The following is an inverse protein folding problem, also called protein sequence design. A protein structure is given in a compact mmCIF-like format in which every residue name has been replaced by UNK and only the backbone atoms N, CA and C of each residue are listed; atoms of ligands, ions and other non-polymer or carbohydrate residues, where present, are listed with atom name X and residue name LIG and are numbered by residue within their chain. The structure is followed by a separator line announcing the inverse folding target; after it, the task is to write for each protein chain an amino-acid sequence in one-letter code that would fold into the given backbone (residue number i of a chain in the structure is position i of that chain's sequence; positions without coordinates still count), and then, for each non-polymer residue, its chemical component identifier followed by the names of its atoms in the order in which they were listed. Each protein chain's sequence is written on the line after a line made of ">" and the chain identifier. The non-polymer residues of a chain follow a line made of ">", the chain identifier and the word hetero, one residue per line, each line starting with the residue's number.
data_IF_285158724882
#
_entry.id   IF_285158724882
#
_cell.length_a   1.000
_cell.length_b   1.000
_cell.length_c   1.000
_cell.angle_alpha   90.00
_cell.angle_beta   90.00
_cell.angle_gamma   90.00
#
_symmetry.space_group_name_H-M   'P 1'
#
loop_
_entity.id
_entity.type
_entity.pdbx_description
1 polymer ?
#
# COMPACT_ATOMS: atom_id res chain seq x y z
N UNK A 1 105.51 104.23 -108.96
CA UNK A 1 104.98 102.77 -109.27
C UNK A 1 104.82 102.04 -107.90
N UNK A 2 103.62 102.30 -107.54
CA UNK A 2 102.20 101.78 -108.06
C UNK A 2 101.42 100.91 -107.19
N UNK A 3 100.95 101.24 -106.19
CA UNK A 3 99.42 101.33 -106.13
C UNK A 3 99.05 99.70 -105.79
N UNK A 4 98.52 100.11 -104.42
CA UNK A 4 97.36 99.19 -103.79
C UNK A 4 96.34 98.55 -104.09
N UNK A 5 95.42 97.56 -103.88
CA UNK A 5 94.99 97.63 -102.09
C UNK A 5 94.80 96.58 -101.12
N UNK A 6 94.69 96.94 -99.95
CA UNK A 6 94.12 96.33 -98.55
C UNK A 6 92.54 95.19 -98.90
N UNK A 7 92.17 94.60 -97.99
CA UNK A 7 90.87 94.16 -97.87
C UNK A 7 91.39 93.81 -96.31
N UNK A 8 90.26 94.51 -95.31
CA UNK A 8 90.19 94.14 -94.36
C UNK A 8 89.51 92.78 -94.10
N UNK A 9 89.60 92.57 -92.71
CA UNK A 9 89.29 91.04 -92.14
C UNK A 9 87.73 91.00 -91.77
N UNK A 10 86.80 89.76 -91.66
CA UNK A 10 85.82 89.75 -90.27
C UNK A 10 86.71 88.17 -89.80
N UNK A 11 85.74 88.52 -87.94
CA UNK A 11 86.55 87.42 -86.87
C UNK A 11 85.97 86.37 -86.81
N UNK A 12 86.61 85.00 -86.54
CA UNK A 12 86.03 84.07 -85.42
C UNK A 12 84.67 83.61 -85.45
N UNK A 13 84.50 82.15 -85.68
CA UNK A 13 83.37 81.61 -86.33
C UNK A 13 83.34 80.59 -84.87
N UNK A 14 83.88 80.88 -83.61
CA UNK A 14 83.86 79.73 -82.82
C UNK A 14 83.03 79.50 -81.52
N UNK A 15 81.96 80.66 -81.47
CA UNK A 15 80.84 80.55 -80.83
C UNK A 15 79.91 79.49 -81.34
N UNK A 16 79.81 79.81 -82.54
CA UNK A 16 78.44 79.19 -83.39
C UNK A 16 77.86 77.72 -83.10
N UNK A 17 79.40 77.25 -82.82
CA UNK A 17 79.48 75.37 -82.60
C UNK A 17 79.34 75.02 -81.25
N UNK A 18 79.12 75.88 -80.35
CA UNK A 18 79.51 75.30 -79.10
C UNK A 18 77.98 75.39 -78.45
N UNK A 19 76.94 76.30 -78.61
CA UNK A 19 75.62 76.45 -78.57
C UNK A 19 74.99 75.71 -78.93
N UNK A 20 75.26 75.08 -80.54
CA UNK A 20 74.10 74.34 -80.93
C UNK A 20 74.58 72.70 -80.70
N UNK A 21 75.81 72.35 -80.42
CA UNK A 21 75.90 71.14 -79.75
C UNK A 21 75.23 71.11 -77.83
N UNK A 22 75.47 72.44 -77.60
CA UNK A 22 74.78 72.17 -75.91
C UNK A 22 73.52 71.98 -76.20
N UNK A 23 72.73 73.31 -77.10
CA UNK A 23 71.05 72.38 -77.02
C UNK A 23 71.12 71.35 -77.66
N UNK A 24 71.42 70.27 -78.82
CA UNK A 24 71.69 69.47 -79.19
C UNK A 24 71.91 68.60 -77.69
N UNK A 25 72.71 68.69 -76.74
CA UNK A 25 72.69 67.83 -75.44
C UNK A 25 72.26 68.25 -74.45
N UNK A 26 70.64 68.86 -74.58
CA UNK A 26 70.05 69.38 -74.21
C UNK A 26 68.41 68.98 -74.33
N UNK A 27 68.67 69.06 -75.65
CA UNK A 27 67.46 68.42 -76.45
C UNK A 27 67.70 66.86 -75.94
N UNK A 28 68.87 65.79 -76.38
CA UNK A 28 69.26 64.69 -75.76
C UNK A 28 68.67 64.01 -74.66
N UNK A 29 68.81 65.54 -73.18
CA UNK A 29 68.32 64.91 -72.26
C UNK A 29 66.77 65.55 -71.53
N UNK A 30 66.04 65.93 -72.43
CA UNK A 30 64.83 66.36 -72.67
C UNK A 30 64.08 65.19 -73.04
N UNK A 31 65.01 64.83 -74.13
CA UNK A 31 63.74 63.80 -74.79
C UNK A 31 64.21 62.10 -73.92
N UNK A 32 65.46 61.60 -73.57
CA UNK A 32 65.75 61.22 -72.37
C UNK A 32 64.79 60.84 -71.29
N UNK A 33 64.61 62.31 -70.57
CA UNK A 33 63.66 62.30 -69.72
C UNK A 33 62.13 62.00 -69.95
N UNK A 34 61.86 62.45 -70.96
CA UNK A 34 60.59 62.08 -72.31
C UNK A 34 60.28 61.05 -71.93
N UNK A 35 61.93 59.86 -72.45
CA UNK A 35 61.02 58.21 -72.50
C UNK A 35 60.91 57.66 -71.37
N UNK A 36 62.11 58.23 -70.19
CA UNK A 36 61.70 57.86 -68.67
C UNK A 36 59.94 58.35 -67.94
N UNK A 37 59.71 59.32 -68.77
CA UNK A 37 58.30 59.73 -67.93
C UNK A 37 57.70 58.52 -68.73
N UNK A 38 57.63 58.19 -70.05
CA UNK A 38 56.51 57.28 -71.02
C UNK A 38 56.71 56.11 -69.84
N UNK A 39 57.77 55.60 -69.81
CA UNK A 39 58.01 54.50 -68.91
C UNK A 39 57.33 54.26 -67.67
N UNK A 40 58.08 55.24 -67.09
CA UNK A 40 57.26 55.52 -65.29
C UNK A 40 55.65 55.63 -65.83
N UNK A 41 55.60 56.46 -66.37
CA UNK A 41 53.45 56.45 -66.81
C UNK A 41 53.09 55.36 -67.43
N UNK A 42 54.07 54.18 -68.39
CA UNK A 42 53.28 52.77 -68.66
C UNK A 42 53.05 51.93 -67.01
N UNK A 43 54.59 51.89 -66.46
CA UNK A 43 54.86 51.14 -65.62
C UNK A 43 53.42 51.70 -64.62
N UNK A 44 53.33 52.59 -64.31
CA UNK A 44 51.93 53.67 -63.56
C UNK A 44 50.51 53.01 -63.91
N UNK A 45 50.35 52.48 -64.74
CA UNK A 45 49.21 52.29 -65.53
C UNK A 45 49.03 50.46 -65.51
N UNK A 46 50.29 49.99 -66.37
CA UNK A 46 50.35 48.19 -65.57
C UNK A 46 49.89 47.90 -63.97
N UNK A 47 50.62 49.16 -63.10
CA UNK A 47 50.58 48.47 -61.76
C UNK A 47 49.19 49.67 -60.73
N UNK A 48 48.31 50.28 -61.72
CA UNK A 48 46.70 50.57 -61.16
C UNK A 48 45.86 49.52 -61.81
N UNK A 49 46.36 48.84 -62.94
CA UNK A 49 45.36 47.79 -63.74
C UNK A 49 45.56 46.39 -63.02
N UNK A 50 46.85 46.04 -61.76
CA UNK A 50 47.08 44.96 -61.59
C UNK A 50 46.10 45.08 -60.06
N UNK A 51 46.09 46.18 -59.32
CA UNK A 51 45.54 46.49 -58.28
C UNK A 51 44.15 46.50 -58.50
N UNK A 52 43.59 47.11 -59.39
CA UNK A 52 42.25 46.77 -59.70
C UNK A 52 41.56 45.24 -60.22
N UNK A 53 42.52 44.79 -60.56
CA UNK A 53 42.14 42.91 -60.76
C UNK A 53 42.57 42.36 -59.31
N UNK A 54 43.39 42.68 -58.29
CA UNK A 54 43.19 42.23 -57.55
C UNK A 54 41.78 42.37 -56.95
N UNK A 55 41.14 43.85 -56.85
CA UNK A 55 40.44 44.31 -56.32
C UNK A 55 38.93 44.14 -56.87
N UNK A 56 39.26 43.46 -57.74
CA UNK A 56 37.21 42.71 -58.68
C UNK A 56 37.61 40.96 -57.90
N UNK A 57 38.87 40.36 -57.97
CA UNK A 57 39.03 39.32 -57.28
C UNK A 57 38.52 39.11 -55.88
N UNK A 58 38.92 40.15 -54.99
CA UNK A 58 38.51 40.19 -53.42
C UNK A 58 36.94 40.46 -53.48
N UNK A 59 36.57 41.08 -54.44
CA UNK A 59 35.39 41.86 -54.35
C UNK A 59 34.26 40.27 -54.52
N UNK A 60 34.70 39.76 -55.53
CA UNK A 60 34.50 38.34 -55.69
C UNK A 60 34.05 37.54 -55.12
N UNK A 61 35.16 37.00 -54.45
CA UNK A 61 35.33 36.43 -53.09
C UNK A 61 34.46 36.72 -51.85
N UNK A 62 34.24 38.29 -51.62
CA UNK A 62 33.59 38.24 -50.43
C UNK A 62 32.04 38.47 -50.44
N UNK A 63 31.72 38.73 -51.71
CA UNK A 63 30.22 38.07 -52.36
C UNK A 63 30.05 36.59 -52.13
N UNK A 64 30.64 35.90 -52.97
CA UNK A 64 30.87 34.44 -52.29
C UNK A 64 30.51 34.05 -50.79
N UNK A 65 31.41 34.50 -50.27
CA UNK A 65 31.21 34.27 -49.06
C UNK A 65 30.32 35.09 -48.07
N UNK A 66 29.62 36.43 -48.22
CA UNK A 66 28.66 36.45 -47.65
C UNK A 66 27.35 35.87 -47.88
N UNK A 67 27.29 35.22 -49.23
CA UNK A 67 26.40 34.22 -49.72
C UNK A 67 26.20 33.09 -49.26
N UNK A 68 27.09 32.63 -48.93
CA UNK A 68 27.36 31.40 -48.00
C UNK A 68 27.18 31.48 -46.54
N UNK A 69 27.84 32.63 -45.94
CA UNK A 69 27.18 32.75 -44.67
C UNK A 69 25.33 33.34 -45.06
N UNK A 70 24.93 33.97 -45.58
CA UNK A 70 23.49 33.84 -45.39
C UNK A 70 22.75 32.06 -45.89
N UNK A 71 22.88 31.54 -46.50
CA UNK A 71 22.79 30.33 -46.30
C UNK A 71 23.09 29.49 -45.20
N UNK A 72 24.09 29.61 -44.56
CA UNK A 72 24.34 28.74 -43.28
C UNK A 72 23.60 29.97 -42.58
N UNK A 73 23.36 31.28 -42.42
CA UNK A 73 22.18 31.39 -41.30
C UNK A 73 20.97 31.60 -41.86
N UNK A 74 20.40 31.06 -42.91
CA UNK A 74 19.04 30.43 -43.37
C UNK A 74 19.13 28.88 -43.00
N UNK A 75 20.03 28.33 -43.18
CA UNK A 75 19.92 27.19 -42.67
C UNK A 75 19.68 26.96 -41.18
N UNK A 76 20.37 27.80 -40.15
CA UNK A 76 20.02 27.77 -38.79
C UNK A 76 18.82 27.82 -38.46
N UNK A 77 18.23 29.00 -39.33
CA UNK A 77 17.07 29.46 -38.56
C UNK A 77 16.06 28.42 -38.70
N UNK A 78 15.89 27.18 -39.87
CA UNK A 78 15.07 26.59 -40.51
C UNK A 78 15.36 25.10 -39.86
N UNK A 79 16.44 24.98 -38.91
CA UNK A 79 16.72 23.59 -37.99
C UNK A 79 16.28 24.32 -36.97
N UNK A 80 16.35 25.63 -36.40
CA UNK A 80 15.86 26.26 -34.72
C UNK A 80 14.03 25.96 -34.88
N UNK A 81 13.49 25.48 -35.46
CA UNK A 81 12.05 26.11 -35.41
C UNK A 81 11.93 24.05 -35.81
N UNK A 82 11.32 23.24 -34.67
CA UNK A 82 11.09 21.75 -34.80
C UNK A 82 10.43 21.51 -35.83
N UNK A 83 8.99 21.48 -36.34
CA UNK A 83 8.93 20.96 -37.41
C UNK A 83 9.07 21.11 -38.65
N UNK A 84 10.25 22.34 -39.43
CA UNK A 84 10.95 23.02 -40.06
C UNK A 84 12.60 21.63 -40.24
N UNK A 85 13.01 22.18 -39.26
CA UNK A 85 13.45 20.69 -38.43
C UNK A 85 13.32 19.02 -38.99
N UNK A 86 12.42 18.65 -38.58
CA UNK A 86 12.05 17.78 -39.05
C UNK A 86 11.93 17.23 -40.68
N UNK A 87 11.71 18.68 -41.18
CA UNK A 87 11.67 18.84 -42.98
C UNK A 87 12.70 18.76 -43.37
N UNK A 88 13.66 19.40 -42.79
CA UNK A 88 15.28 19.75 -43.74
C UNK A 88 15.93 18.55 -43.20
N UNK A 89 16.26 18.38 -41.46
CA UNK A 89 16.53 16.77 -41.44
C UNK A 89 16.13 15.30 -42.12
N UNK A 90 15.19 15.57 -42.65
CA UNK A 90 14.28 14.06 -43.47
C UNK A 90 13.83 13.24 -42.11
N UNK A 91 13.56 14.05 -40.90
CA UNK A 91 12.86 13.14 -39.51
C UNK A 91 11.27 13.04 -39.94
N UNK A 92 11.22 11.02 -39.90
CA UNK A 92 9.67 11.42 -39.81
C UNK A 92 9.41 10.09 -38.59
N UNK A 93 8.20 10.52 -37.88
CA UNK A 93 7.96 9.57 -37.16
C UNK A 93 7.02 8.12 -37.62
N UNK A 94 7.80 6.72 -37.55
CA UNK A 94 7.14 5.38 -37.50
C UNK A 94 6.73 4.81 -36.63
N UNK A 95 5.35 4.26 -36.59
CA UNK A 95 4.55 3.87 -35.78
C UNK A 95 5.35 2.57 -34.90
N UNK A 96 5.87 2.34 -34.03
CA UNK A 96 6.17 1.31 -33.26
C UNK A 96 8.19 1.49 -33.29
N UNK A 97 8.60 1.86 -34.42
CA UNK A 97 10.12 2.42 -34.68
C UNK A 97 10.70 3.64 -33.95
N UNK A 98 9.42 4.78 -34.02
CA UNK A 98 9.91 5.69 -33.26
C UNK A 98 10.41 7.01 -34.46
N UNK A 99 11.36 7.92 -34.49
CA UNK A 99 11.59 9.14 -35.21
C UNK A 99 12.82 7.88 -36.26
N UNK A 100 12.44 7.81 -37.51
CA UNK A 100 13.88 7.30 -38.49
C UNK A 100 14.54 8.87 -39.62
N UNK A 101 15.10 8.30 -39.90
CA UNK A 101 15.88 9.44 -41.17
C UNK A 101 15.61 9.74 -42.25
N UNK A 102 15.65 10.21 -43.12
CA UNK A 102 15.41 10.15 -44.99
C UNK A 102 16.15 8.82 -45.47
N UNK A 103 16.68 8.05 -44.99
CA UNK A 103 17.21 6.94 -45.20
C UNK A 103 16.31 5.69 -44.48
N UNK A 104 15.44 6.27 -43.44
CA UNK A 104 14.90 5.29 -42.80
C UNK A 104 15.01 4.58 -42.40
N UNK A 105 17.07 5.18 -41.77
CA UNK A 105 17.59 4.42 -40.02
C UNK A 105 17.31 4.84 -39.02
N UNK A 106 16.56 4.91 -37.45
CA UNK A 106 16.07 4.78 -36.85
C UNK A 106 16.97 5.68 -35.95
N UNK A 107 16.77 6.49 -35.58
CA UNK A 107 17.57 7.57 -34.44
C UNK A 107 18.08 7.35 -33.26
N UNK A 108 16.90 6.17 -32.84
CA UNK A 108 17.66 5.47 -31.64
C UNK A 108 18.91 4.54 -31.86
N UNK A 109 19.47 4.23 -32.36
CA UNK A 109 20.55 3.81 -32.98
C UNK A 109 21.82 4.38 -32.48
N UNK A 110 21.63 5.87 -32.50
CA UNK A 110 22.50 6.92 -32.52
C UNK A 110 22.60 7.36 -30.68
N UNK A 111 21.89 6.91 -30.24
CA UNK A 111 21.96 7.03 -28.40
C UNK A 111 22.77 6.29 -28.05
N UNK A 112 23.17 4.99 -28.44
CA UNK A 112 24.24 4.22 -27.63
C UNK A 112 25.64 4.62 -28.69
N UNK A 113 25.82 5.27 -26.66
CA UNK A 113 27.63 5.52 -27.70
C UNK A 113 28.68 4.90 -27.94
N UNK A 114 28.82 4.81 -29.15
CA UNK A 114 29.47 3.87 -30.04
C UNK A 114 30.32 4.82 -30.82
N UNK A 115 31.19 5.35 -30.81
CA UNK A 115 32.38 5.86 -31.62
C UNK A 115 31.96 6.78 -33.34
N UNK A 116 32.64 7.65 -32.56
CA UNK A 116 32.98 8.62 -34.33
C UNK A 116 33.50 7.67 -35.24
N UNK A 117 31.86 7.48 -36.04
CA UNK A 117 32.37 7.28 -37.40
C UNK A 117 32.76 8.31 -38.48
N UNK A 118 34.15 8.14 -38.84
CA UNK A 118 34.75 8.77 -39.64
C UNK A 118 33.73 9.67 -40.97
N UNK A 119 34.06 11.35 -40.81
CA UNK A 119 34.02 12.34 -41.75
C UNK A 119 34.10 12.33 -43.50
N UNK A 120 34.44 10.93 -43.75
CA UNK A 120 34.54 10.12 -44.90
C UNK A 120 33.36 10.24 -45.82
N UNK A 121 32.41 9.67 -45.45
CA UNK A 121 31.57 9.45 -46.35
C UNK A 121 30.59 9.85 -46.70
N UNK A 122 30.27 10.96 -46.57
CA UNK A 122 29.32 12.22 -46.88
C UNK A 122 29.93 12.96 -48.18
N UNK A 123 30.90 12.83 -48.53
CA UNK A 123 31.37 13.67 -49.98
C UNK A 123 31.26 13.23 -50.93
N UNK A 124 31.21 11.20 -50.84
CA UNK A 124 30.87 10.70 -52.36
C UNK A 124 29.80 11.08 -53.03
N UNK A 125 28.75 11.31 -52.38
CA UNK A 125 27.13 11.50 -53.57
C UNK A 125 26.97 12.81 -54.07
N UNK A 126 27.68 13.49 -54.19
CA UNK A 126 27.33 14.82 -54.39
C UNK A 126 28.50 15.66 -55.80
N UNK A 127 29.17 14.78 -55.73
CA UNK A 127 30.55 15.19 -56.57
C UNK A 127 29.94 14.50 -58.07
N UNK A 128 29.57 13.77 -58.10
CA UNK A 128 29.26 12.59 -59.40
C UNK A 128 28.54 13.44 -60.57
N UNK A 129 27.62 14.84 -60.19
CA UNK A 129 26.83 15.56 -61.10
C UNK A 129 27.84 16.30 -61.67
N UNK A 130 29.01 16.76 -60.96
CA UNK A 130 29.57 18.10 -61.81
C UNK A 130 31.13 17.84 -62.50
N UNK A 131 31.27 16.59 -63.09
CA UNK A 131 32.27 16.41 -63.79
C UNK A 131 32.58 15.78 -64.89
N UNK A 132 31.35 17.01 -65.99
CA UNK A 132 31.68 17.28 -67.63
C UNK A 132 31.51 18.53 -67.75
N UNK A 133 32.78 18.75 -68.23
CA UNK A 133 33.54 19.69 -69.08
C UNK A 133 33.73 20.96 -68.19
N UNK A 134 35.19 20.79 -68.48
CA UNK A 134 36.45 22.14 -68.34
C UNK A 134 37.30 21.96 -68.17
N UNK A 135 38.03 21.36 -69.38
CA UNK A 135 39.54 20.96 -69.30
C UNK A 135 40.19 22.59 -69.69
N UNK A 136 41.21 22.58 -69.29
CA UNK A 136 42.38 23.64 -69.40
C UNK A 136 42.25 25.37 -69.43
N UNK A 137 42.48 25.96 -68.46
CA UNK A 137 42.74 27.20 -68.02
C UNK A 137 43.45 27.50 -66.71
N UNK A 138 44.64 28.41 -67.14
CA UNK A 138 45.85 28.56 -66.01
C UNK A 138 45.15 28.50 -64.88
N UNK A 139 46.01 28.05 -63.51
CA UNK A 139 46.03 28.32 -61.96
C UNK A 139 46.58 29.42 -61.74
N UNK A 140 45.04 29.81 -61.19
CA UNK A 140 45.18 31.28 -60.35
C UNK A 140 45.34 30.27 -59.14
N UNK A 141 45.95 31.12 -58.19
CA UNK A 141 46.66 30.46 -56.98
C UNK A 141 45.90 31.02 -55.39
N UNK A 142 44.66 31.47 -56.37
CA UNK A 142 43.33 32.02 -55.31
C UNK A 142 42.26 31.96 -54.78
N UNK A 143 41.65 30.58 -55.68
CA UNK A 143 40.46 29.70 -55.63
C UNK A 143 40.88 28.70 -54.50
N UNK A 144 41.72 28.15 -53.99
CA UNK A 144 41.70 26.99 -52.64
C UNK A 144 41.16 27.66 -51.50
N UNK A 145 41.31 28.89 -51.05
CA UNK A 145 40.53 29.55 -50.00
C UNK A 145 38.91 29.61 -50.21
N UNK A 146 38.14 29.54 -51.14
CA UNK A 146 37.03 29.24 -51.47
C UNK A 146 36.34 27.85 -51.21
N UNK A 147 36.94 26.97 -51.98
CA UNK A 147 37.27 25.77 -51.87
C UNK A 147 36.89 25.36 -50.26
N UNK A 148 37.94 25.65 -49.26
CA UNK A 148 38.19 25.35 -47.66
C UNK A 148 36.92 26.19 -47.28
N UNK A 149 36.25 27.15 -47.70
CA UNK A 149 35.31 27.76 -46.70
C UNK A 149 34.01 26.89 -47.21
N UNK A 150 33.94 26.28 -48.12
CA UNK A 150 32.99 25.48 -48.65
C UNK A 150 32.52 24.10 -48.15
N UNK A 151 34.10 23.62 -47.47
CA UNK A 151 34.28 22.06 -47.14
C UNK A 151 33.73 22.63 -45.43
N UNK A 152 34.67 24.16 -44.90
CA UNK A 152 34.21 24.55 -43.88
C UNK A 152 32.25 24.69 -43.33
N UNK A 153 31.61 25.49 -44.47
CA UNK A 153 30.28 25.41 -44.48
C UNK A 153 29.41 24.16 -44.55
N UNK A 154 29.86 23.45 -45.23
CA UNK A 154 29.46 21.92 -45.30
C UNK A 154 29.62 20.73 -43.95
N UNK A 155 31.07 20.79 -43.45
CA UNK A 155 30.72 20.37 -42.03
C UNK A 155 30.18 21.27 -40.86
N UNK A 156 29.81 22.26 -41.21
CA UNK A 156 28.98 23.23 -39.93
C UNK A 156 27.75 22.54 -39.97
N UNK A 157 26.97 22.48 -41.46
CA UNK A 157 25.82 21.90 -41.68
C UNK A 157 25.60 20.66 -40.96
N UNK A 158 26.60 19.89 -41.30
CA UNK A 158 26.39 18.34 -41.11
C UNK A 158 26.18 18.42 -39.39
N UNK A 159 27.12 18.98 -38.99
CA UNK A 159 27.22 19.07 -37.18
C UNK A 159 25.82 20.13 -36.97
N UNK A 160 25.52 20.45 -37.08
CA UNK A 160 24.19 21.31 -36.93
C UNK A 160 23.18 20.20 -37.09
N UNK A 161 23.18 19.49 -38.10
CA UNK A 161 22.36 19.04 -38.22
C UNK A 161 21.86 17.49 -37.39
N UNK A 162 23.08 16.58 -37.11
CA UNK A 162 23.67 15.66 -36.20
C UNK A 162 23.16 16.00 -34.97
N UNK A 163 23.35 17.33 -34.51
CA UNK A 163 22.77 18.02 -33.27
C UNK A 163 21.30 18.24 -33.23
N UNK A 164 20.72 18.68 -34.20
CA UNK A 164 19.28 18.88 -34.22
C UNK A 164 18.54 17.44 -34.07
N UNK A 165 19.22 16.30 -34.81
CA UNK A 165 19.00 15.23 -34.71
C UNK A 165 18.55 14.37 -33.61
N UNK A 166 19.79 14.99 -32.75
CA UNK A 166 20.01 14.21 -30.80
C UNK A 166 19.12 15.18 -30.39
N UNK A 167 18.74 16.40 -30.58
CA UNK A 167 17.83 17.40 -29.56
C UNK A 167 16.33 16.58 -30.17
N UNK A 168 15.76 16.46 -31.09
CA UNK A 168 14.85 15.77 -31.19
C UNK A 168 14.69 14.44 -30.44
N UNK A 169 15.44 13.86 -30.65
CA UNK A 169 15.43 12.35 -29.63
C UNK A 169 15.53 12.50 -28.50
N UNK A 170 16.19 13.47 -27.88
CA UNK A 170 15.91 13.45 -26.42
C UNK A 170 14.78 14.24 -26.21
N UNK A 171 14.29 15.27 -26.65
CA UNK A 171 12.87 15.79 -26.49
C UNK A 171 11.86 15.08 -26.69
N UNK A 172 12.13 13.81 -27.64
CA UNK A 172 10.74 13.00 -27.72
C UNK A 172 11.22 11.83 -26.33
N UNK A 173 11.92 11.63 -26.07
CA UNK A 173 12.19 10.23 -24.97
C UNK A 173 11.76 10.98 -24.02
N UNK A 174 12.07 12.97 -23.47
CA UNK A 174 11.27 12.99 -22.16
C UNK A 174 9.88 13.04 -22.57
N UNK A 175 9.53 13.68 -23.55
CA UNK A 175 8.20 13.48 -23.49
C UNK A 175 7.50 12.50 -23.28
N UNK A 176 8.04 10.92 -23.86
CA UNK A 176 7.51 9.63 -23.73
C UNK A 176 7.81 9.46 -22.11
N UNK A 177 8.45 9.57 -21.51
CA UNK A 177 8.82 9.31 -20.40
C UNK A 177 7.64 9.93 -19.19
N UNK A 178 7.48 11.45 -19.86
CA UNK A 178 6.44 12.14 -19.40
C UNK A 178 5.11 11.66 -19.09
N UNK A 179 4.96 10.76 -20.37
CA UNK A 179 4.08 10.63 -19.98
C UNK A 179 3.80 8.92 -19.28
N UNK A 180 4.49 8.45 -19.56
CA UNK A 180 4.50 7.02 -18.90
C UNK A 180 4.58 7.25 -17.09
N UNK A 181 5.19 8.45 -16.48
CA UNK A 181 5.09 8.74 -15.27
C UNK A 181 3.50 9.36 -15.07
N UNK A 182 2.81 9.87 -15.85
CA UNK A 182 1.49 10.39 -16.11
C UNK A 182 0.50 9.17 -16.29
N UNK A 183 0.65 7.48 -16.33
CA UNK A 183 0.08 6.71 -16.83
C UNK A 183 0.44 6.59 -15.19
N UNK A 184 1.74 6.13 -15.22
CA UNK A 184 1.90 5.34 -13.55
C UNK A 184 1.05 6.22 -12.54
N UNK A 185 1.01 7.31 -12.31
CA UNK A 185 0.40 8.44 -11.23
C UNK A 185 -1.14 8.25 -11.26
N UNK A 186 -1.86 7.67 -12.60
CA UNK A 186 -3.18 7.81 -12.78
C UNK A 186 -3.24 5.90 -12.14
N UNK A 187 -2.64 4.88 -12.47
CA UNK A 187 -2.59 3.81 -11.81
C UNK A 187 -2.31 3.90 -10.42
N UNK A 188 -1.32 4.47 -9.77
CA UNK A 188 -1.33 4.76 -7.75
C UNK A 188 -2.23 5.25 -7.74
N UNK A 189 -3.13 5.89 -8.11
CA UNK A 189 -3.92 6.98 -7.49
C UNK A 189 -5.30 5.82 -7.87
N UNK A 190 -5.79 5.26 -8.53
CA UNK A 190 -6.53 4.06 -8.58
C UNK A 190 -6.31 3.00 -7.81
N UNK A 191 -5.28 2.56 -7.71
CA UNK A 191 -4.58 1.28 -6.75
C UNK A 191 -4.77 2.01 -4.98
N UNK A 192 -4.82 3.21 -4.48
CA UNK A 192 -4.90 4.37 -3.57
C UNK A 192 -6.23 3.76 -2.79
N UNK A 193 -7.24 4.24 -4.23
CA UNK A 193 -8.64 4.49 -3.79
C UNK A 193 -9.39 2.85 -3.47
N UNK A 194 -8.64 1.57 -4.29
CA UNK A 194 -8.76 0.80 -3.80
C UNK A 194 -8.26 -0.05 -2.77
N UNK A 195 -7.55 0.23 -2.13
CA UNK A 195 -6.74 0.32 -0.64
C UNK A 195 -7.89 0.81 0.62
N UNK A 196 -8.39 1.90 0.03
CA UNK A 196 -8.69 2.78 0.70
C UNK A 196 -10.18 2.29 1.19
N UNK A 197 -10.86 2.06 0.07
CA UNK A 197 -12.08 1.13 0.04
C UNK A 197 -12.18 -0.46 0.53
N UNK A 198 -10.76 -1.72 0.62
CA UNK A 198 -10.64 -2.36 1.40
C UNK A 198 -10.51 -1.71 2.52
N UNK A 199 -9.44 -1.21 3.32
CA UNK A 199 -9.41 -0.79 4.57
C UNK A 199 -10.79 -0.26 5.28
N UNK A 200 -11.97 0.63 4.54
CA UNK A 200 -13.62 1.03 5.59
C UNK A 200 -13.97 -0.42 5.30
N UNK A 201 -13.61 -1.22 4.46
CA UNK A 201 -14.82 -2.94 4.66
C UNK A 201 -14.12 -3.49 6.01
N UNK A 202 -12.34 -3.64 5.95
CA UNK A 202 -12.06 -4.10 7.12
C UNK A 202 -12.24 -3.90 8.41
N UNK A 203 -12.37 -2.22 8.92
CA UNK A 203 -12.59 -1.87 9.71
C UNK A 203 -14.31 -2.12 10.02
N UNK A 204 -15.53 -1.94 8.54
CA UNK A 204 -16.19 -2.41 8.97
C UNK A 204 -16.99 -3.65 9.47
N UNK A 205 -15.81 -4.73 9.27
CA UNK A 205 -16.08 -6.45 9.80
C UNK A 205 -15.16 -6.02 10.90
N UNK A 206 -14.44 -5.46 11.79
CA UNK A 206 -14.08 -5.41 12.40
C UNK A 206 -15.14 -5.11 13.16
N UNK A 207 -15.84 -3.98 13.53
CA UNK A 207 -16.97 -3.67 13.90
C UNK A 207 -18.12 -4.85 13.89
N UNK A 208 -18.10 -5.87 13.02
CA UNK A 208 -19.21 -6.58 13.28
C UNK A 208 -18.68 -7.58 14.50
N UNK A 209 -17.39 -7.96 14.36
CA UNK A 209 -16.90 -8.83 14.74
C UNK A 209 -16.87 -8.83 16.65
N UNK A 210 -16.35 -7.10 16.86
CA UNK A 210 -16.49 -7.21 18.44
C UNK A 210 -18.18 -6.85 18.84
N UNK A 211 -19.02 -6.52 17.95
CA UNK A 211 -20.38 -6.80 18.19
C UNK A 211 -20.87 -8.05 18.35
N UNK A 212 -20.52 -8.66 17.88
CA UNK A 212 -20.58 -10.27 17.59
C UNK A 212 -20.18 -10.92 18.89
N UNK A 213 -18.74 -10.56 19.32
CA UNK A 213 -18.48 -11.39 20.62
C UNK A 213 -18.60 -10.64 21.88
N UNK A 214 -19.17 -9.28 21.71
CA UNK A 214 -19.88 -8.92 22.70
C UNK A 214 -21.44 -9.42 23.06
N UNK A 215 -22.21 -9.76 22.46
CA UNK A 215 -23.45 -10.85 22.36
C UNK A 215 -23.22 -11.89 22.88
N UNK A 216 -22.17 -13.04 22.15
CA UNK A 216 -21.91 -14.33 22.70
C UNK A 216 -20.95 -14.51 24.30
N UNK A 217 -20.35 -13.21 24.61
CA UNK A 217 -19.94 -13.03 26.04
C UNK A 217 -21.01 -12.87 26.72
N UNK A 218 -22.07 -12.01 26.33
CA UNK A 218 -23.67 -11.75 27.40
C UNK A 218 -24.13 -13.16 27.13
N UNK A 219 -24.30 -13.97 26.47
CA UNK A 219 -24.98 -14.88 26.52
C UNK A 219 -24.28 -16.51 26.61
N UNK A 220 -23.16 -16.37 27.12
CA UNK A 220 -22.33 -17.03 27.72
C UNK A 220 -22.62 -17.13 29.64
N UNK A 221 -22.58 -15.91 29.72
CA UNK A 221 -22.75 -15.28 31.53
C UNK A 221 -24.10 -15.31 31.68
N UNK A 222 -25.21 -15.56 31.19
CA UNK A 222 -26.57 -15.46 31.02
C UNK A 222 -26.27 -17.48 31.09
N UNK A 223 -25.75 -18.12 30.31
CA UNK A 223 -25.78 -19.51 30.71
C UNK A 223 -25.06 -19.92 31.62
N UNK A 224 -23.78 -19.71 31.65
CA UNK A 224 -23.51 -19.82 33.74
C UNK A 224 -24.20 -19.29 34.74
N UNK A 225 -25.25 -18.25 34.60
CA UNK A 225 -25.80 -17.36 35.80
C UNK A 225 -26.97 -18.70 36.03
N UNK A 226 -27.85 -19.32 34.79
CA UNK A 226 -29.01 -19.82 35.03
C UNK A 226 -28.34 -21.20 35.25
N UNK A 227 -26.79 -22.06 34.98
CA UNK A 227 -26.30 -23.20 35.22
C UNK A 227 -26.27 -23.06 36.93
N UNK A 228 -25.75 -22.34 37.40
CA UNK A 228 -25.32 -21.73 38.80
C UNK A 228 -27.17 -21.75 39.93
N UNK A 229 -28.08 -21.27 39.04
CA UNK A 229 -29.39 -21.26 39.65
C UNK A 229 -30.02 -22.25 39.31
N UNK A 230 -29.95 -22.57 38.28
CA UNK A 230 -30.21 -24.67 38.58
C UNK A 230 -29.96 -25.39 39.31
N UNK A 231 -28.32 -25.24 39.60
CA UNK A 231 -27.71 -25.69 40.22
C UNK A 231 -28.28 -26.06 42.16
N UNK A 232 -28.70 -24.70 42.49
CA UNK A 232 -29.12 -23.98 43.58
C UNK A 232 -30.51 -24.57 43.78
N UNK A 233 -31.55 -24.48 42.64
CA UNK A 233 -32.97 -24.88 42.58
C UNK A 233 -32.62 -26.69 43.17
N UNK A 234 -31.68 -27.31 42.11
CA UNK A 234 -31.73 -28.57 42.87
C UNK A 234 -30.83 -28.88 43.88
N UNK A 235 -30.60 -28.69 44.51
CA UNK A 235 -29.95 -28.39 46.15
C UNK A 235 -31.34 -28.34 46.86
N UNK A 236 -31.86 -27.30 46.58
CA UNK A 236 -33.35 -27.11 47.99
C UNK A 236 -34.05 -27.89 47.25
N UNK A 237 -34.23 -28.98 46.18
CA UNK A 237 -35.26 -29.81 45.96
C UNK A 237 -34.62 -30.95 46.22
N UNK A 238 -33.52 -31.55 46.75
CA UNK A 238 -32.82 -32.44 47.41
C UNK A 238 -33.48 -32.58 48.74
N UNK A 239 -32.86 -31.02 49.85
CA UNK A 239 -33.41 -30.51 50.85
C UNK A 239 -34.55 -30.90 51.62
N UNK A 240 -35.74 -30.08 50.68
CA UNK A 240 -37.35 -30.54 50.66
C UNK A 240 -37.38 -31.93 50.73
N UNK A 241 -36.79 -32.91 49.55
CA UNK A 241 -37.19 -34.40 49.42
C UNK A 241 -36.58 -35.33 50.87
N UNK A 242 -35.40 -34.46 51.21
CA UNK A 242 -34.88 -35.13 52.71
C UNK A 242 -36.09 -34.70 53.77
N UNK A 243 -36.43 -33.57 53.93
CA UNK A 243 -37.44 -32.65 54.79
C UNK A 243 -39.10 -33.57 55.06
N UNK A 244 -39.09 -33.75 53.12
CA UNK A 244 -40.51 -34.69 53.11
C UNK A 244 -40.36 -36.38 53.80
N UNK A 245 -39.11 -37.13 53.41
CA UNK A 245 -39.00 -38.05 53.62
C UNK A 245 -38.93 -38.09 55.31
N UNK A 246 -38.11 -37.35 56.65
CA UNK A 246 -38.17 -37.67 57.72
C UNK A 246 -39.87 -37.21 58.24
N UNK A 247 -40.38 -36.54 57.77
CA UNK A 247 -41.86 -36.21 57.96
C UNK A 247 -42.77 -37.04 57.26
N UNK A 248 -42.42 -37.69 56.43
CA UNK A 248 -43.04 -39.18 56.34
C UNK A 248 -42.97 -40.71 57.10
N UNK A 249 -41.55 -40.76 57.86
CA UNK A 249 -41.08 -41.32 58.53
C UNK A 249 -41.86 -41.03 60.41
N UNK A 250 -41.91 -39.63 60.68
CA UNK A 250 -42.64 -39.15 61.59
C UNK A 250 -43.94 -39.85 61.71
N UNK A 251 -44.87 -39.28 60.74
CA UNK A 251 -45.97 -39.82 60.56
C UNK A 251 -46.42 -41.65 60.45
N UNK A 252 -45.20 -42.19 59.84
CA UNK A 252 -45.47 -43.42 59.95
C UNK A 252 -45.30 -44.17 61.94
N UNK A 253 -44.61 -43.11 62.30
CA UNK A 253 -44.28 -43.73 64.11
C UNK A 253 -45.02 -43.08 64.20
N UNK A 254 -45.96 -42.36 64.16
CA UNK A 254 -47.02 -41.87 64.78
C UNK A 254 -48.71 -42.97 64.32
N UNK A 255 -48.82 -43.24 63.23
CA UNK A 255 -49.26 -44.13 62.94
C UNK A 255 -49.13 -45.50 63.62
N UNK A 256 -47.86 -45.79 64.23
CA UNK A 256 -48.03 -47.12 64.67
C UNK A 256 -48.23 -46.80 66.35
N UNK A 257 -47.65 -45.98 66.44
CA UNK A 257 -48.03 -45.37 67.87
C UNK A 257 -49.71 -45.61 68.15
N UNK A 258 -50.22 -44.46 67.65
CA UNK A 258 -51.87 -44.92 67.43
C UNK A 258 -52.44 -46.53 67.20
N UNK A 259 -52.24 -47.20 66.42
CA UNK A 259 -52.18 -48.70 66.38
C UNK A 259 -52.21 -49.28 67.73
N UNK A 260 -50.95 -49.36 68.52
CA UNK A 260 -50.54 -49.49 69.84
C UNK A 260 -51.49 -49.04 70.45
N UNK A 261 -51.73 -47.89 70.82
CA UNK A 261 -52.44 -47.28 71.52
C UNK A 261 -54.02 -47.97 71.45
N UNK A 262 -54.64 -47.88 70.45
CA UNK A 262 -55.99 -48.70 70.32
C UNK A 262 -56.05 -49.98 70.71
N UNK A 263 -55.00 -50.91 70.08
CA UNK A 263 -54.81 -52.42 70.99
C UNK A 263 -54.69 -52.45 72.30
N UNK A 264 -53.69 -51.39 73.01
CA UNK A 264 -54.02 -51.77 74.37
C UNK A 264 -55.82 -50.96 74.74
N UNK A 265 -56.29 -49.83 74.48
CA UNK A 265 -57.51 -49.85 74.31
C UNK A 265 -58.33 -51.11 74.30
N UNK A 266 -58.65 -51.77 73.20
CA UNK A 266 -59.07 -53.00 73.16
C UNK A 266 -58.57 -54.19 74.08
N UNK A 267 -57.48 -53.93 74.51
CA UNK A 267 -57.18 -55.35 74.91
C UNK A 267 -57.75 -54.88 76.92
N UNK A 268 -57.77 -54.01 77.04
CA UNK A 268 -58.24 -52.74 78.27
C UNK A 268 -60.03 -53.15 78.18
N UNK A 269 -60.71 -52.87 77.36
CA UNK A 269 -62.32 -53.15 77.17
C UNK A 269 -62.21 -54.52 77.15
N UNK A 270 -61.74 -55.24 76.76
CA UNK A 270 -61.97 -56.51 76.86
C UNK A 270 -61.67 -57.52 78.44
N UNK A 271 -60.65 -56.78 78.98
CA UNK A 271 -60.34 -57.19 80.69
C UNK A 271 -61.05 -56.67 81.35
N UNK A 272 -61.99 -55.43 81.17
CA UNK A 272 -62.82 -54.83 81.75
C UNK A 272 -64.48 -55.83 81.56
N UNK A 273 -64.64 -56.48 80.38
CA UNK A 273 -65.86 -57.33 80.19
C UNK A 273 -65.12 -58.59 80.97
N UNK A 274 -64.00 -58.99 81.28
CA UNK A 274 -63.72 -60.29 82.37
C UNK A 274 -64.28 -59.65 83.43
N UNK A 275 -63.37 -59.10 83.98
CA UNK A 275 -64.22 -58.60 85.46
C UNK A 275 -65.62 -57.92 85.84
N UNK A 276 -66.07 -58.03 84.64
CA UNK A 276 -67.96 -57.50 84.79
C UNK A 276 -68.46 -58.50 85.17
N UNK A 277 -68.09 -59.81 84.21
CA UNK A 277 -68.42 -61.37 84.40
C UNK A 277 -67.77 -61.95 85.48
N UNK A 278 -67.10 -61.93 86.08
CA UNK A 278 -66.47 -62.30 87.06
C UNK A 278 -67.19 -61.43 88.20
N UNK A 279 -67.71 -60.65 88.64
CA UNK A 279 -68.66 -59.67 89.66
C UNK A 279 -69.69 -60.33 89.38
N UNK A 280 -69.99 -60.70 88.47
CA UNK A 280 -71.65 -61.15 87.76
C UNK A 280 -71.59 -62.47 88.82
N UNK A 281 -70.65 -63.45 88.56
CA UNK A 281 -70.21 -64.71 89.02
C UNK A 281 -70.25 -64.98 90.96
N UNK A 282 -69.02 -63.51 91.31
CA UNK A 282 -69.10 -63.57 92.98
C UNK A 282 -70.72 -62.91 93.11
N UNK A 283 -71.20 -62.04 92.77
CA UNK A 283 -72.46 -61.87 93.14
C UNK A 283 -73.49 -62.86 93.09
N UNK A 284 -73.74 -64.06 92.21
CA UNK A 284 -74.27 -65.10 92.11
C UNK A 284 -73.81 -65.97 93.12
N UNK A 285 -72.43 -65.81 93.57
CA UNK A 285 -71.63 -66.80 94.59
C UNK A 285 -72.42 -66.46 96.11
N UNK A 286 -72.22 -64.96 96.36
CA UNK A 286 -72.73 -64.51 97.29
C UNK A 286 -73.90 -64.64 97.86
N UNK A 287 -74.78 -64.07 96.64
CA UNK A 287 -76.49 -64.49 96.66
C UNK A 287 -76.67 -66.39 97.14
N UNK A 288 -75.91 -67.36 96.86
CA UNK A 288 -75.97 -68.40 97.07
C UNK A 288 -75.48 -68.63 98.61
N UNK A 289 -74.48 -68.37 98.76
CA UNK A 289 -74.32 -68.14 100.28
C UNK A 289 -75.20 -67.47 101.23
N UNK A 290 -75.65 -66.26 100.84
CA UNK A 290 -76.72 -65.76 101.58
C UNK A 290 -78.25 -66.54 101.63
N UNK A 291 -77.97 -67.24 99.93
CA UNK A 291 -79.40 -68.33 100.59
C UNK A 291 -79.08 -69.77 101.11
N UNK A 292 -78.20 -69.89 101.57
CA UNK A 292 -77.74 -70.99 101.72
C UNK A 292 -77.78 -70.92 103.77
N UNK A 293 -77.02 -69.50 103.83
CA UNK A 293 -77.31 -69.01 105.16
C UNK A 293 -78.95 -68.95 105.48
N UNK A 294 -79.84 -68.74 104.47
CA UNK A 294 -81.49 -68.11 104.99
C UNK A 294 -82.39 -69.94 104.81
N UNK A 295 -81.63 -71.02 104.63
CA UNK A 295 -82.30 -72.05 104.87
C UNK A 295 -81.63 -73.25 105.40
N UNK A 296 -80.98 -72.57 107.17
CA UNK A 296 -80.54 -73.36 107.62
C UNK A 296 -79.97 -72.36 108.76
N UNK A 297 -81.10 -71.91 110.55
CA UNK A 297 -81.78 -72.60 110.98
C UNK A 297 -81.84 -71.49 111.97
N UNK A 298 -83.32 -71.62 113.14
CA UNK A 298 -83.30 -71.06 114.00
C UNK A 298 -82.71 -72.49 114.44
N UNK A 299 -81.38 -71.88 115.56
CA UNK A 299 -81.23 -72.06 116.98
C UNK A 299 -79.51 -72.20 117.14
N UNK A 300 -79.46 -70.95 117.70
CA UNK A 300 -78.14 -70.68 118.45
C UNK A 300 -76.36 -70.20 118.10
N UNK A 301 -76.31 -68.85 118.49
CA UNK A 301 -75.17 -68.85 118.86
C UNK A 301 -73.92 -69.13 119.49
N UNK A 302 -72.86 -69.18 118.60
CA UNK A 302 -71.69 -69.50 119.34
C UNK A 302 -70.72 -70.22 118.62
N UNK A 303 -70.13 -69.49 117.98
CA UNK A 303 -68.55 -69.46 116.62
C UNK A 303 -68.03 -68.10 115.99
N UNK A 304 -68.80 -67.35 116.72
CA UNK A 304 -68.11 -65.73 115.65
C UNK A 304 -66.57 -65.12 115.56
N UNK A 305 -66.10 -65.53 115.15
CA UNK A 305 -64.29 -65.21 115.23
C UNK A 305 -63.51 -65.87 114.07
N UNK A 306 -63.92 -67.10 113.84
CA UNK A 306 -62.48 -67.76 113.34
C UNK A 306 -62.26 -67.76 111.76
N UNK A 307 -63.60 -68.04 110.84
CA UNK A 307 -63.48 -68.41 109.40
C UNK A 307 -63.10 -66.99 108.55
N UNK A 308 -63.04 -65.92 108.94
CA UNK A 308 -62.74 -64.86 108.33
C UNK A 308 -60.98 -64.95 107.80
N UNK A 309 -60.63 -65.65 108.48
CA UNK A 309 -58.95 -65.04 108.30
C UNK A 309 -58.17 -65.99 107.40
N UNK A 310 -58.87 -67.46 107.18
CA UNK A 310 -58.71 -68.61 105.90
C UNK A 310 -58.79 -68.58 104.55
N UNK A 311 -60.26 -67.77 104.59
CA UNK A 311 -60.44 -67.74 102.97
C UNK A 311 -60.42 -66.33 102.54
N UNK A 312 -59.78 -65.54 102.95
CA UNK A 312 -58.98 -63.95 102.73
C UNK A 312 -57.28 -64.75 102.43
N UNK A 313 -56.61 -65.96 102.92
CA UNK A 313 -55.48 -65.92 102.80
C UNK A 313 -55.60 -67.02 101.71
N UNK A 314 -56.66 -67.80 101.34
CA UNK A 314 -56.95 -68.68 99.91
C UNK A 314 -56.75 -67.88 98.84
N UNK A 315 -58.09 -66.79 98.92
CA UNK A 315 -58.19 -65.49 97.72
C UNK A 315 -56.58 -65.21 97.36
N UNK A 316 -55.92 -64.83 98.24
CA UNK A 316 -54.88 -63.88 98.44
C UNK A 316 -53.58 -64.64 97.82
N UNK A 317 -53.54 -66.04 98.20
CA UNK A 317 -52.78 -66.96 97.63
C UNK A 317 -53.26 -67.81 96.82
N UNK A 318 -54.72 -67.56 95.86
CA UNK A 318 -54.94 -67.66 94.14
C UNK A 318 -54.45 -66.35 93.07
N UNK A 319 -54.61 -65.10 94.02
CA UNK A 319 -53.85 -63.94 93.15
C UNK A 319 -52.66 -63.95 92.76
N UNK A 320 -51.79 -64.12 93.91
CA UNK A 320 -50.28 -63.87 93.90
C UNK A 320 -49.97 -65.66 93.27
N UNK A 321 -50.51 -66.71 92.51
CA UNK A 321 -50.51 -67.56 90.98
C UNK A 321 -50.47 -67.40 90.42
N UNK A 322 -51.33 -66.20 89.63
CA UNK A 322 -52.12 -66.14 88.36
C UNK A 322 -50.87 -64.69 87.84
N UNK A 323 -50.30 -64.87 86.93
CA UNK A 323 -49.33 -64.49 86.42
C UNK A 323 -49.52 -62.79 85.49
N UNK A 324 -50.88 -63.15 85.51
CA UNK A 324 -51.61 -61.89 84.87
C UNK A 324 -52.21 -60.94 85.84
N UNK A 325 -52.20 -60.52 86.98
CA UNK A 325 -52.77 -59.94 87.80
C UNK A 325 -51.72 -59.23 88.53
N UNK A 326 -50.57 -59.41 88.78
CA UNK A 326 -49.05 -59.23 89.58
C UNK A 326 -48.83 -57.64 88.87
N UNK A 327 -49.09 -57.39 87.60
CA UNK A 327 -48.53 -56.42 86.53
C UNK A 327 -49.68 -55.21 86.97
N UNK A 328 -50.68 -55.53 87.21
CA UNK A 328 -51.88 -54.32 87.06
C UNK A 328 -52.05 -53.74 88.23
N UNK A 329 -51.78 -54.67 89.81
CA UNK A 329 -51.62 -54.31 90.90
C UNK A 329 -50.40 -53.35 91.37
N UNK A 330 -49.25 -53.79 90.32
CA UNK A 330 -48.16 -52.99 90.76
C UNK A 330 -48.03 -51.64 90.28
N UNK A 331 -48.61 -51.69 88.97
CA UNK A 331 -49.02 -50.15 88.01
C UNK A 331 -49.71 -49.49 88.47
N UNK A 332 -50.78 -49.93 89.46
CA UNK A 332 -51.76 -49.19 90.18
C UNK A 332 -51.12 -48.22 91.62
N UNK A 333 -50.45 -49.07 92.22
CA UNK A 333 -49.15 -49.23 93.08
C UNK A 333 -48.44 -48.09 92.82
N UNK A 334 -47.97 -48.22 91.99
CA UNK A 334 -46.89 -47.35 91.24
C UNK A 334 -47.62 -45.97 91.17
N UNK A 335 -48.65 -45.87 90.56
CA UNK A 335 -49.23 -44.45 90.21
C UNK A 335 -50.01 -43.71 91.58
N UNK A 336 -50.26 -44.12 92.60
CA UNK A 336 -50.45 -43.82 94.09
C UNK A 336 -49.56 -43.50 94.72
N UNK A 337 -48.59 -43.78 94.46
CA UNK A 337 -46.93 -43.30 95.09
C UNK A 337 -46.24 -42.34 94.30
N UNK A 338 -46.58 -41.62 93.35
CA UNK A 338 -46.42 -40.44 92.36
C UNK A 338 -47.71 -39.54 92.51
#
# INVERSE_FOLDING_TARGET
>A
MEHAPERIEPPDGDGECEWREELRQQQSHVDALRERLAEVKIGMKCSEEASRRELDHLCRRVKTIASLLAYLKSKARFMAIPHLAHTSCGIRHQDGVGYVDRHGVPLAAWSTGAESGSCEDLVDEMVAESSRVAEHCDAIEGDGDVEDILKSIHAVTAVMETLVKRVIVAESEVANEKEKVRISLEEITRKTIQVESMSAKVEEMKKCAVGTNCMLNEMRQMIEDMVLESTQQRQRAAENEQELSRVKQDFESLRTYVSTLVSVRETLLSSEKQFETMEKLFDRYFHKYHASSSNSYFYETGCAGLICSSHYYIILQNFTKNPFIFPILKMQLVLFVM
#
